data_IF_966098940072
#
_entry.id   IF_966098940072
#
_cell.length_a   1.000
_cell.length_b   1.000
_cell.length_c   1.000
_cell.angle_alpha   90.00
_cell.angle_beta   90.00
_cell.angle_gamma   90.00
#
_symmetry.space_group_name_H-M   'P 1'
#
loop_
_entity.id
_entity.type
_entity.pdbx_description
1 polymer ?
#
# COMPACT_ATOMS: atom_id res chain seq x y z
N UNK A 1 -21.36 -23.79 -47.05
CA UNK A 1 -22.16 -24.20 -46.41
C UNK A 1 -21.79 -24.67 -44.81
N UNK A 2 -20.31 -25.22 -44.79
CA UNK A 2 -19.41 -24.92 -43.86
C UNK A 2 -19.21 -23.79 -42.51
N UNK A 3 -19.12 -23.16 -43.07
CA UNK A 3 -19.26 -21.62 -42.42
C UNK A 3 -20.46 -20.86 -41.86
N UNK A 4 -21.75 -21.75 -42.34
CA UNK A 4 -22.98 -20.75 -41.50
C UNK A 4 -23.61 -22.47 -40.65
N UNK A 5 -23.34 -23.29 -40.92
CA UNK A 5 -23.37 -24.20 -39.70
C UNK A 5 -22.58 -23.90 -38.44
N UNK A 6 -21.11 -23.68 -38.51
CA UNK A 6 -19.87 -23.14 -37.81
C UNK A 6 -20.68 -22.01 -36.69
N UNK A 7 -21.39 -21.07 -37.66
CA UNK A 7 -22.06 -19.67 -36.98
C UNK A 7 -23.07 -20.05 -35.95
N UNK A 8 -23.80 -21.15 -36.73
CA UNK A 8 -25.22 -21.70 -35.88
C UNK A 8 -24.81 -22.78 -35.02
N UNK A 9 -23.69 -23.48 -34.97
CA UNK A 9 -23.25 -23.80 -33.68
C UNK A 9 -22.72 -23.21 -32.61
N UNK A 10 -22.25 -22.02 -33.12
CA UNK A 10 -21.26 -21.11 -31.77
C UNK A 10 -22.54 -20.33 -31.76
N UNK A 11 -23.49 -19.99 -32.10
CA UNK A 11 -24.79 -19.45 -31.90
C UNK A 11 -25.53 -20.00 -30.54
N UNK A 12 -25.75 -21.37 -30.81
CA UNK A 12 -26.23 -22.23 -30.21
C UNK A 12 -25.51 -22.63 -28.84
N UNK A 13 -24.34 -22.93 -28.76
CA UNK A 13 -23.40 -22.94 -27.50
C UNK A 13 -23.67 -21.52 -26.69
N UNK A 14 -23.58 -20.28 -27.50
CA UNK A 14 -23.50 -18.86 -26.47
C UNK A 14 -24.99 -19.19 -25.81
N UNK A 15 -25.87 -19.38 -26.54
CA UNK A 15 -26.96 -19.52 -26.13
C UNK A 15 -27.56 -20.63 -25.06
N UNK A 16 -26.78 -21.48 -25.07
CA UNK A 16 -26.97 -22.55 -23.53
C UNK A 16 -26.02 -22.15 -22.69
N UNK A 17 -25.02 -21.87 -22.95
CA UNK A 17 -24.27 -21.13 -22.16
C UNK A 17 -24.48 -19.88 -21.14
N UNK A 18 -25.53 -19.61 -21.62
CA UNK A 18 -26.84 -18.37 -20.79
C UNK A 18 -27.62 -18.70 -20.10
N UNK A 19 -27.96 -20.06 -20.43
CA UNK A 19 -29.05 -20.80 -19.95
C UNK A 19 -28.50 -21.32 -18.61
N UNK A 20 -27.33 -21.49 -18.52
CA UNK A 20 -26.38 -22.58 -17.53
C UNK A 20 -26.01 -21.52 -16.29
N UNK A 21 -25.76 -20.25 -16.62
CA UNK A 21 -25.79 -18.64 -15.76
C UNK A 21 -26.89 -19.16 -14.57
N UNK A 22 -26.40 -19.43 -12.95
CA UNK A 22 -27.28 -19.32 -12.02
C UNK A 22 -27.72 -18.13 -11.67
N UNK A 23 -28.58 -17.03 -12.52
CA UNK A 23 -28.78 -15.74 -12.00
C UNK A 23 -29.47 -15.47 -10.36
N UNK A 24 -30.13 -16.94 -10.02
CA UNK A 24 -30.10 -16.84 -8.39
C UNK A 24 -29.36 -16.21 -7.06
N UNK A 25 -27.71 -17.69 -7.71
CA UNK A 25 -26.89 -17.28 -7.17
C UNK A 25 -26.41 -15.99 -7.06
N UNK A 26 -26.25 -15.63 -8.27
CA UNK A 26 -25.41 -14.30 -8.53
C UNK A 26 -26.53 -12.82 -7.85
N UNK A 27 -27.61 -12.90 -7.79
CA UNK A 27 -28.40 -12.28 -7.21
C UNK A 27 -28.30 -11.87 -5.47
N UNK A 28 -27.97 -13.52 -5.00
CA UNK A 28 -27.88 -13.74 -4.15
C UNK A 28 -26.08 -13.18 -3.10
N UNK A 29 -25.43 -12.86 -3.90
CA UNK A 29 -24.02 -12.81 -3.64
C UNK A 29 -24.14 -10.80 -3.43
N UNK A 30 -24.94 -10.80 -5.00
CA UNK A 30 -24.72 -9.11 -4.78
C UNK A 30 -25.98 -8.63 -3.82
N UNK A 31 -26.76 -9.37 -3.58
CA UNK A 31 -27.99 -8.81 -2.06
C UNK A 31 -26.97 -8.88 -1.18
N UNK A 32 -26.18 -10.20 -0.76
CA UNK A 32 -25.41 -10.21 0.41
C UNK A 32 -24.28 -9.43 0.41
N UNK A 33 -23.55 -8.97 -0.54
CA UNK A 33 -22.72 -7.79 -0.92
C UNK A 33 -23.50 -6.33 -0.12
N UNK A 34 -24.32 -6.07 -0.84
CA UNK A 34 -25.10 -5.24 -0.68
C UNK A 34 -25.45 -4.88 0.59
N UNK A 35 -26.15 -6.12 1.54
CA UNK A 35 -26.45 -5.76 2.56
C UNK A 35 -25.42 -5.79 3.65
N UNK A 36 -24.19 -6.09 3.74
CA UNK A 36 -22.98 -6.01 4.27
C UNK A 36 -22.38 -4.77 3.93
N UNK A 37 -22.53 -4.08 3.18
CA UNK A 37 -21.94 -2.65 2.92
C UNK A 37 -23.13 -1.82 3.37
N UNK A 38 -24.57 -1.75 3.75
CA UNK A 38 -24.91 -1.71 4.63
C UNK A 38 -25.08 -1.53 5.74
N UNK A 39 -24.73 -3.06 6.33
CA UNK A 39 -24.52 -2.85 7.92
C UNK A 39 -22.82 -2.22 7.95
N UNK A 40 -21.45 -2.26 7.30
CA UNK A 40 -20.65 -1.56 7.54
C UNK A 40 -20.81 -0.05 7.62
N UNK A 41 -21.96 0.54 6.56
CA UNK A 41 -22.43 2.19 6.72
C UNK A 41 -22.72 2.66 7.61
N UNK A 42 -23.87 1.65 8.73
CA UNK A 42 -24.14 1.74 9.81
C UNK A 42 -23.52 1.43 11.15
N UNK A 43 -23.38 0.36 11.24
CA UNK A 43 -22.42 -0.33 12.54
C UNK A 43 -20.86 0.81 12.40
N UNK A 44 -20.00 0.62 11.41
CA UNK A 44 -18.90 1.46 11.80
C UNK A 44 -19.26 2.70 12.29
N UNK A 45 -20.14 4.12 11.62
CA UNK A 45 -20.10 5.03 12.29
C UNK A 45 -20.63 4.71 13.86
N UNK A 46 -21.89 4.14 13.97
CA UNK A 46 -21.98 3.90 14.96
C UNK A 46 -21.53 3.55 16.44
N UNK A 47 -20.12 3.02 15.91
CA UNK A 47 -19.44 2.25 16.88
C UNK A 47 -18.22 3.63 17.05
N UNK A 48 -18.26 4.56 15.86
CA UNK A 48 -17.33 5.56 16.08
C UNK A 48 -17.66 6.46 17.16
N UNK A 49 -19.51 6.88 17.16
CA UNK A 49 -19.31 8.10 17.72
C UNK A 49 -19.53 7.55 19.24
N UNK A 50 -19.55 6.13 19.90
CA UNK A 50 -19.26 5.75 20.94
C UNK A 50 -17.85 5.62 21.44
N UNK A 51 -16.77 5.80 20.57
CA UNK A 51 -14.94 5.71 21.32
C UNK A 51 -14.63 6.82 20.82
N UNK A 52 -13.20 7.26 21.29
CA UNK A 52 -12.62 8.54 21.42
C UNK A 52 -12.50 9.28 19.90
N UNK A 53 -12.34 10.15 20.45
CA UNK A 53 -11.86 10.79 19.16
C UNK A 53 -10.93 10.78 17.98
N UNK A 54 -9.83 10.36 18.43
CA UNK A 54 -8.98 9.41 17.41
C UNK A 54 -9.41 8.49 16.64
N UNK A 55 -10.27 7.59 17.63
CA UNK A 55 -10.35 6.05 17.06
C UNK A 55 -11.56 6.54 15.82
N UNK A 56 -12.60 7.15 16.00
CA UNK A 56 -13.48 8.51 14.90
C UNK A 56 -12.95 8.05 13.74
N UNK A 57 -11.43 8.85 13.59
CA UNK A 57 -11.28 9.59 12.21
C UNK A 57 -10.90 8.09 11.48
N UNK A 58 -9.75 7.27 12.22
CA UNK A 58 -9.54 5.51 12.00
C UNK A 58 -10.59 5.25 11.41
N UNK A 59 -12.03 5.41 12.48
CA UNK A 59 -13.13 3.89 11.59
C UNK A 59 -13.98 4.53 10.53
N UNK A 60 -13.83 5.53 10.24
CA UNK A 60 -15.05 6.82 9.17
C UNK A 60 -14.45 6.60 8.32
N UNK A 61 -12.75 6.84 8.16
CA UNK A 61 -11.90 6.56 6.95
C UNK A 61 -11.67 5.12 6.55
N UNK A 62 -12.24 4.24 7.25
CA UNK A 62 -11.86 2.55 7.10
C UNK A 62 -13.40 2.21 5.93
N UNK A 63 -14.36 2.98 6.61
CA UNK A 63 -15.86 3.09 5.43
C UNK A 63 -15.40 2.96 3.83
N UNK A 64 -14.86 3.62 3.44
CA UNK A 64 -14.69 3.82 2.04
C UNK A 64 -13.76 2.47 1.51
N UNK A 65 -12.78 2.10 2.41
CA UNK A 65 -11.62 0.93 1.60
C UNK A 65 -12.33 -0.27 2.27
N UNK A 66 -13.17 -0.61 2.93
CA UNK A 66 -14.02 -1.55 3.42
C UNK A 66 -14.99 -1.96 2.50
N UNK A 67 -15.77 -1.02 2.13
CA UNK A 67 -16.64 -0.92 0.61
C UNK A 67 -16.02 -1.10 -0.53
N UNK A 68 -14.80 -0.74 -0.81
CA UNK A 68 -14.16 -0.75 -2.06
C UNK A 68 -13.69 -2.56 -2.18
N UNK A 69 -13.46 -3.04 -0.92
CA UNK A 69 -12.74 -4.13 -0.57
C UNK A 69 -13.62 -5.54 -1.14
N UNK A 70 -15.09 -4.94 -0.29
CA UNK A 70 -16.01 -5.58 -0.23
C UNK A 70 -16.36 -5.83 -1.87
N UNK A 71 -16.49 -4.77 -2.51
CA UNK A 71 -16.88 -4.95 -4.03
C UNK A 71 -16.02 -5.50 -4.76
N UNK A 72 -14.55 -5.61 -4.63
CA UNK A 72 -13.57 -6.20 -5.45
C UNK A 72 -14.16 -7.72 -5.26
N UNK A 73 -13.91 -8.43 -3.86
CA UNK A 73 -14.29 -9.52 -3.67
C UNK A 73 -15.58 -9.82 -4.44
N UNK A 74 -16.98 -9.26 -4.02
CA UNK A 74 -17.89 -9.75 -4.89
C UNK A 74 -17.81 -9.75 -6.57
N UNK A 75 -17.47 -8.60 -7.22
CA UNK A 75 -16.93 -8.65 -8.26
C UNK A 75 -15.60 -10.19 -8.91
N UNK A 76 -14.70 -10.54 -7.93
CA UNK A 76 -13.99 -11.69 -8.28
C UNK A 76 -14.93 -12.99 -7.94
N UNK A 77 -15.98 -13.01 -7.32
CA UNK A 77 -17.02 -14.34 -7.09
C UNK A 77 -18.26 -14.04 -7.90
N UNK A 78 -18.41 -12.99 -8.97
CA UNK A 78 -19.34 -12.88 -9.65
C UNK A 78 -18.80 -13.37 -11.22
N UNK A 79 -17.60 -12.99 -11.59
CA UNK A 79 -17.11 -12.83 -12.91
C UNK A 79 -16.96 -14.82 -13.12
N UNK A 80 -16.72 -15.86 -12.17
CA UNK A 80 -16.90 -17.26 -12.86
C UNK A 80 -17.92 -17.46 -13.04
N UNK A 81 -18.56 -17.04 -12.29
CA UNK A 81 -20.11 -17.73 -12.48
C UNK A 81 -20.94 -16.92 -13.73
N UNK A 82 -20.86 -15.97 -14.49
CA UNK A 82 -20.96 -15.04 -15.20
C UNK A 82 -20.16 -16.00 -16.59
N UNK A 83 -19.20 -15.96 -16.50
CA UNK A 83 -18.47 -16.35 -17.68
C UNK A 83 -17.93 -17.85 -17.89
N UNK A 84 -18.68 -18.87 -16.81
CA UNK A 84 -18.21 -20.61 -16.55
C UNK A 84 -16.81 -20.59 -16.57
N UNK A 85 -16.12 -19.58 -15.99
CA UNK A 85 -14.47 -20.08 -16.04
C UNK A 85 -13.98 -20.96 -15.10
N UNK A 86 -13.43 -22.22 -15.58
CA UNK A 86 -13.26 -23.31 -15.01
C UNK A 86 -12.08 -22.54 -13.91
N UNK A 87 -12.37 -23.30 -12.28
CA UNK A 87 -10.96 -23.06 -11.52
C UNK A 87 -9.92 -23.07 -11.58
N UNK A 88 -9.45 -23.27 -12.46
CA UNK A 88 -8.29 -23.74 -12.78
C UNK A 88 -8.03 -22.24 -13.93
N UNK A 89 -8.57 -21.60 -15.24
CA UNK A 89 -8.65 -20.72 -15.34
C UNK A 89 -8.77 -19.13 -14.67
N UNK A 90 -9.64 -19.60 -13.56
CA UNK A 90 -9.74 -18.52 -12.38
C UNK A 90 -8.47 -18.22 -11.47
N UNK A 91 -7.80 -19.24 -11.37
CA UNK A 91 -6.82 -19.33 -10.76
C UNK A 91 -5.64 -18.65 -11.12
N UNK A 92 -5.27 -18.68 -12.56
CA UNK A 92 -4.68 -18.08 -12.96
C UNK A 92 -4.49 -16.79 -13.46
N UNK A 93 -6.24 -16.77 -13.21
CA UNK A 93 -6.48 -14.62 -13.65
C UNK A 93 -6.46 -14.22 -12.00
N UNK A 94 -6.65 -14.69 -11.45
CA UNK A 94 -6.31 -14.26 -9.83
C UNK A 94 -5.29 -14.53 -9.41
N UNK A 95 -3.86 -15.10 -9.85
CA UNK A 95 -2.52 -15.29 -9.89
C UNK A 95 -1.99 -14.05 -10.33
N UNK A 96 -2.52 -13.78 -11.54
CA UNK A 96 -1.85 -12.98 -12.22
C UNK A 96 -2.10 -11.40 -11.72
N UNK A 97 -3.50 -11.18 -11.11
CA UNK A 97 -3.94 -9.72 -10.30
C UNK A 97 -2.85 -9.98 -8.84
N UNK A 98 -2.81 -10.96 -8.50
CA UNK A 98 -2.08 -10.97 -7.29
C UNK A 98 -0.44 -10.94 -7.22
N UNK A 99 0.08 -11.10 -8.58
CA UNK A 99 1.28 -10.75 -8.57
C UNK A 99 1.06 -9.28 -8.91
N UNK A 100 0.60 -8.67 -9.52
CA UNK A 100 0.26 -7.34 -10.23
C UNK A 100 0.23 -6.36 -8.64
N UNK A 101 -0.66 -6.73 -7.74
CA UNK A 101 -1.18 -6.08 -6.27
C UNK A 101 -0.02 -6.00 -5.81
N UNK A 102 1.09 -7.21 -5.65
CA UNK A 102 2.33 -7.24 -5.06
C UNK A 102 3.49 -6.43 -5.60
N UNK A 103 3.26 -6.20 -6.58
CA UNK A 103 4.23 -5.12 -7.55
C UNK A 103 3.81 -3.71 -6.69
N UNK A 104 2.42 -3.57 -7.04
CA UNK A 104 2.20 -2.24 -6.63
C UNK A 104 2.51 -1.56 -4.82
N UNK A 105 2.66 -3.31 -4.26
CA UNK A 105 2.54 -2.82 -2.72
C UNK A 105 4.18 -3.04 -2.29
N UNK A 106 5.21 -3.76 -3.31
CA UNK A 106 6.02 -3.97 -3.27
C UNK A 106 7.13 -2.88 -2.12
N UNK A 107 7.13 -1.27 -2.66
CA UNK A 107 8.18 -0.46 -2.12
C UNK A 107 7.29 -0.16 -0.91
N UNK A 108 6.29 -0.13 -0.78
CA UNK A 108 5.66 -0.10 0.58
C UNK A 108 6.37 -1.53 1.95
N UNK A 109 6.00 -2.11 1.48
CA UNK A 109 6.26 -3.54 2.31
C UNK A 109 8.18 -3.52 2.56
N UNK A 110 8.68 -3.13 1.41
CA UNK A 110 9.69 -3.07 1.71
C UNK A 110 10.12 -2.11 2.80
N UNK A 111 9.69 -0.66 2.78
CA UNK A 111 9.81 0.48 3.63
C UNK A 111 9.41 -0.39 5.19
N UNK A 112 8.50 -1.55 5.53
CA UNK A 112 8.15 -1.69 6.33
C UNK A 112 9.10 -2.10 7.49
N UNK A 113 9.32 -3.62 6.40
CA UNK A 113 10.64 -4.37 6.86
C UNK A 113 12.21 -3.89 7.08
N UNK A 114 12.43 -2.97 6.12
CA UNK A 114 13.43 -2.26 6.20
C UNK A 114 13.42 -1.63 8.02
N UNK A 115 12.22 -0.60 8.08
CA UNK A 115 12.14 -0.20 9.54
C UNK A 115 12.30 -1.15 10.85
N UNK A 116 11.32 -2.35 10.47
CA UNK A 116 11.69 -3.68 11.85
C UNK A 116 13.05 -3.49 11.66
N UNK A 117 13.95 -3.50 10.74
CA UNK A 117 15.38 -3.85 10.47
C UNK A 117 16.15 -2.84 11.43
N UNK A 118 15.53 -1.67 10.88
CA UNK A 118 16.40 -0.04 11.45
C UNK A 118 15.68 -0.30 13.10
N UNK A 119 15.04 -0.62 13.58
CA UNK A 119 14.71 -0.74 15.00
C UNK A 119 15.84 -1.55 15.79
N UNK A 120 16.15 -2.83 15.00
CA UNK A 120 16.96 -3.60 16.00
C UNK A 120 18.70 -2.93 15.47
N UNK A 121 18.38 -2.89 14.46
CA UNK A 121 20.39 -2.99 14.04
C UNK A 121 20.76 -1.57 14.50
N UNK A 122 19.95 -0.07 14.74
CA UNK A 122 20.03 1.17 15.04
C UNK A 122 21.02 1.68 14.28
N UNK A 123 21.08 1.77 13.38
CA UNK A 123 22.01 2.74 12.24
C UNK A 123 22.06 4.13 12.67
N UNK A 124 20.95 4.44 12.88
CA UNK A 124 20.76 6.32 13.24
C UNK A 124 19.24 5.55 14.30
N UNK A 125 19.80 6.65 15.60
CA UNK A 125 18.72 7.15 16.44
C UNK A 125 18.55 8.79 16.55
N UNK A 126 17.76 8.75 16.87
CA UNK A 126 17.00 10.67 17.12
C UNK A 126 18.28 10.76 18.01
N UNK A 127 18.16 12.13 17.64
CA UNK A 127 19.57 13.49 18.06
C UNK A 127 20.69 12.92 16.82
N UNK A 128 20.69 11.96 16.15
CA UNK A 128 22.10 11.33 14.78
C UNK A 128 21.96 12.37 13.99
N UNK A 129 23.07 13.11 13.60
CA UNK A 129 22.86 13.87 12.42
C UNK A 129 23.29 13.21 11.40
N UNK A 130 22.34 12.88 9.99
CA UNK A 130 22.43 11.76 9.25
C UNK A 130 22.29 12.46 7.72
N UNK A 131 22.83 12.17 7.02
CA UNK A 131 23.08 12.27 5.52
C UNK A 131 22.73 11.62 4.65
N UNK A 132 21.58 11.59 3.88
CA UNK A 132 21.09 11.01 3.17
C UNK A 132 20.73 11.16 1.41
N UNK A 133 21.52 11.22 0.85
CA UNK A 133 21.40 11.87 -0.82
C UNK A 133 22.46 13.56 -0.45
N UNK A 134 20.97 13.88 -0.91
CA UNK A 134 21.13 15.72 -1.01
C UNK A 134 20.20 16.00 0.51
N UNK A 135 19.46 15.26 1.11
CA UNK A 135 19.03 15.59 2.59
C UNK A 135 19.88 15.20 3.73
N UNK A 136 20.38 16.24 4.41
CA UNK A 136 21.16 16.34 5.79
C UNK A 136 20.44 17.15 6.99
N UNK A 137 20.45 16.62 7.77
CA UNK A 137 19.71 16.85 8.98
C UNK A 137 19.91 15.69 10.32
N UNK A 138 19.19 16.61 11.92
CA UNK A 138 18.84 15.97 12.81
C UNK A 138 17.57 15.31 12.64
N UNK A 139 17.63 13.21 12.92
CA UNK A 139 17.01 12.28 13.14
C UNK A 139 16.29 13.00 14.53
N UNK A 140 14.92 12.85 14.04
CA UNK A 140 14.10 13.65 15.59
C UNK A 140 13.34 12.50 15.39
N UNK A 141 12.73 11.49 14.63
CA UNK A 141 11.52 10.07 15.12
C UNK A 141 12.21 9.25 14.14
N UNK A 142 12.03 8.47 14.63
CA UNK A 142 12.23 7.09 13.79
C UNK A 142 11.03 6.17 13.81
N UNK A 143 10.15 6.36 12.92
CA UNK A 143 8.77 5.47 12.89
C UNK A 143 8.76 4.16 11.98
N UNK A 144 7.91 3.79 11.67
CA UNK A 144 7.71 2.10 11.16
C UNK A 144 7.86 2.25 9.51
N UNK A 145 8.11 3.04 9.04
CA UNK A 145 8.23 3.19 7.42
C UNK A 145 8.95 3.97 6.74
N UNK A 146 8.96 5.33 7.99
CA UNK A 146 10.19 6.49 7.28
C UNK A 146 10.51 7.11 8.80
N UNK A 147 12.16 7.71 8.56
CA UNK A 147 12.16 8.46 9.55
C UNK A 147 11.69 9.99 8.95
N UNK A 148 11.94 10.83 9.91
CA UNK A 148 11.61 12.40 10.01
C UNK A 148 13.25 13.27 10.29
N UNK A 149 13.74 13.92 9.59
CA UNK A 149 14.65 14.45 10.10
C UNK A 149 14.47 16.10 9.97
N UNK A 150 14.90 16.99 10.90
CA UNK A 150 14.97 18.09 10.77
C UNK A 150 16.73 19.13 9.95
N UNK A 151 16.22 19.29 8.93
CA UNK A 151 17.39 20.28 8.23
C UNK A 151 17.63 21.37 9.01
N UNK A 152 19.03 21.82 8.34
CA UNK A 152 19.39 23.23 9.15
C UNK A 152 18.22 24.28 8.89
N UNK A 153 17.70 24.14 7.54
CA UNK A 153 16.75 25.23 7.51
C UNK A 153 15.28 25.19 7.81
N UNK A 154 15.46 24.14 9.13
CA UNK A 154 14.21 23.77 9.93
C UNK A 154 13.34 23.43 9.39
N UNK A 155 13.16 22.51 7.86
CA UNK A 155 12.20 21.90 7.43
C UNK A 155 12.11 20.36 7.92
N UNK A 156 10.89 19.56 7.33
CA UNK A 156 10.95 18.10 8.42
C UNK A 156 10.91 17.40 7.01
N UNK A 157 11.63 16.37 6.83
CA UNK A 157 11.87 15.59 5.53
C UNK A 157 11.68 14.18 6.30
N UNK A 158 10.94 13.58 5.78
CA UNK A 158 10.27 12.37 5.86
C UNK A 158 10.83 11.45 4.41
N UNK A 159 12.16 10.61 5.58
CA UNK A 159 12.93 9.61 4.07
C UNK A 159 12.12 8.05 4.58
N UNK A 160 11.61 7.95 3.80
CA UNK A 160 11.01 6.03 3.95
C UNK A 160 12.45 4.88 4.36
N UNK A 161 12.26 4.28 4.62
CA UNK A 161 13.33 2.99 5.15
C UNK A 161 13.93 2.12 3.73
N UNK A 162 13.11 2.25 2.87
CA UNK A 162 13.42 1.49 1.31
C UNK A 162 14.37 2.37 0.96
N UNK A 163 14.16 3.64 1.13
CA UNK A 163 15.49 4.82 0.39
C UNK A 163 16.67 4.21 1.41
N UNK A 164 16.85 4.49 2.83
CA UNK A 164 17.85 4.04 3.26
C UNK A 164 18.03 2.73 3.46
N UNK A 165 17.50 2.22 3.18
CA UNK A 165 17.94 0.64 2.69
C UNK A 165 18.93 0.71 2.05
N UNK A 166 18.36 1.36 0.33
CA UNK A 166 18.93 1.40 -1.04
C UNK A 166 20.12 1.83 -1.07
N UNK A 167 20.59 3.45 0.10
CA UNK A 167 21.18 4.36 -0.45
C UNK A 167 22.43 4.19 0.93
N UNK A 168 23.53 4.91 0.72
CA UNK A 168 24.80 4.55 1.60
C UNK A 168 23.93 5.81 2.72
N UNK A 169 24.26 5.86 4.17
CA UNK A 169 23.72 6.34 5.24
C UNK A 169 25.15 6.50 5.55
N UNK A 170 25.07 8.52 5.69
CA UNK A 170 26.34 9.08 6.35
C UNK A 170 25.51 9.42 7.55
N UNK A 171 26.29 8.76 9.05
CA UNK A 171 25.92 9.00 10.49
C UNK A 171 27.06 10.08 11.18
N UNK A 172 26.47 11.19 10.90
CA UNK A 172 27.84 12.18 11.15
C UNK A 172 28.57 11.97 12.97
N UNK A 173 27.55 11.51 13.73
CA UNK A 173 28.00 11.31 15.32
C UNK A 173 27.24 9.97 15.94
N UNK A 174 27.35 9.22 15.86
CA UNK A 174 26.71 7.66 15.85
C UNK A 174 26.10 7.72 17.04
N UNK A 175 25.50 8.28 17.52
CA UNK A 175 24.98 8.47 18.99
C UNK A 175 26.12 9.08 20.00
N UNK A 176 26.69 10.12 19.84
CA UNK A 176 27.81 10.67 20.64
C UNK A 176 27.33 12.18 20.21
N UNK A 177 27.42 12.80 21.31
CA UNK A 177 27.00 14.56 21.19
C UNK A 177 27.92 15.48 20.90
N UNK A 178 28.79 14.70 20.31
CA UNK A 178 30.29 15.39 19.40
C UNK A 178 29.77 15.49 18.15
N UNK A 179 29.66 16.54 17.01
CA UNK A 179 29.60 17.07 15.58
C UNK A 179 30.48 17.46 15.27
N UNK A 180 31.27 17.22 14.31
CA UNK A 180 32.27 17.38 13.41
C UNK A 180 31.75 18.20 12.90
N UNK A 181 31.89 19.80 12.76
CA UNK A 181 31.88 20.95 11.87
C UNK A 181 33.17 20.99 11.16
N UNK A 182 32.90 21.39 9.54
CA UNK A 182 34.14 21.78 8.90
C UNK A 182 34.01 23.15 8.67
N UNK A 183 34.66 23.72 8.27
CA UNK A 183 34.47 25.69 7.66
C UNK A 183 35.46 25.44 6.95
N UNK A 184 35.76 26.20 5.30
CA UNK A 184 36.42 26.60 4.51
C UNK A 184 36.41 27.82 4.72
N UNK A 185 38.12 27.99 4.72
CA UNK A 185 37.89 29.72 5.08
C UNK A 185 39.12 30.08 3.89
N UNK A 186 38.45 31.18 3.06
CA UNK A 186 39.11 31.64 2.15
C UNK A 186 40.49 32.72 2.34
N UNK A 187 41.65 32.74 2.64
CA UNK A 187 42.09 33.66 3.24
C UNK A 187 42.75 34.32 1.96
N UNK A 188 43.37 35.54 2.06
CA UNK A 188 44.11 36.38 0.94
C UNK A 188 45.33 36.05 0.86
N UNK A 189 46.26 36.19 -0.47
CA UNK A 189 47.71 35.56 -0.01
C UNK A 189 48.46 36.31 0.23
N UNK A 190 47.78 37.52 0.41
CA UNK A 190 48.92 38.40 1.19
C UNK A 190 48.79 38.72 2.80
N UNK A 191 48.25 37.70 3.45
CA UNK A 191 48.24 37.29 4.71
C UNK A 191 49.73 36.72 5.64
N UNK A 192 50.42 37.56 5.88
CA UNK A 192 51.57 37.09 6.68
C UNK A 192 50.88 36.85 8.14
#
# INVERSE_FOLDING_TARGET
MASAEQSQQKAASLINDLQDINFTKIGLILAGTWLVILLVRKLLPFLAERGPSQLRLYLLGAVPIIRLLLLVVAIMWVIPMVFNITLQNFLVIAGALGVAIGFAFKDYISSLIAGVVAIFERPYRPGDWVRVDSDYGEVRSVGMRAIEIRTPSDDIVHIPHQKLWQNNIANSNDGTNTLMCVASFYLRPDHD
#
